data_IF_013272805502
#
_entry.id   IF_013272805502
#
_cell.length_a   1.000
_cell.length_b   1.000
_cell.length_c   1.000
_cell.angle_alpha   90.00
_cell.angle_beta   90.00
_cell.angle_gamma   90.00
#
_symmetry.space_group_name_H-M   'P 1'
#
loop_
_entity.id
_entity.type
_entity.pdbx_description
1 polymer ?
#
# COMPACT_ATOMS: atom_id res chain seq x y z
N UNK A 1 -17.89 6.05 -2.76
CA UNK A 1 -16.67 6.52 -3.09
C UNK A 1 -15.71 4.96 -3.17
N UNK A 2 -14.77 5.01 -4.40
CA UNK A 2 -13.98 3.72 -4.07
C UNK A 2 -12.33 4.28 -4.06
N UNK A 3 -11.55 4.12 -3.29
CA UNK A 3 -10.73 4.15 -2.74
C UNK A 3 -9.76 3.37 -2.74
N UNK A 4 -8.37 3.42 -3.21
CA UNK A 4 -7.17 2.74 -2.75
C UNK A 4 -5.95 3.08 -4.15
N UNK A 5 -4.85 2.51 -3.65
CA UNK A 5 -3.93 2.76 -4.55
C UNK A 5 -3.81 2.62 -6.09
N UNK A 6 -3.35 2.74 -6.84
CA UNK A 6 -3.14 2.89 -8.45
C UNK A 6 -3.41 1.64 -8.58
N UNK A 7 -3.76 1.06 -9.93
CA UNK A 7 -3.41 -0.51 -9.95
C UNK A 7 -4.12 -1.64 -9.42
N UNK A 8 -5.03 -1.16 -8.81
CA UNK A 8 -5.70 -2.72 -7.62
C UNK A 8 -7.32 -2.83 -8.17
N UNK A 9 -7.67 -1.97 -9.54
CA UNK A 9 -8.78 -2.46 -9.96
C UNK A 9 -10.31 -1.58 -9.81
N UNK A 10 -9.73 -0.28 -9.20
CA UNK A 10 -10.47 0.51 -9.11
C UNK A 10 -11.39 0.98 -10.58
N UNK A 11 -11.08 1.39 -11.52
CA UNK A 11 -11.60 1.50 -12.77
C UNK A 11 -12.02 0.91 -13.30
N UNK A 12 -11.28 -0.69 -13.37
CA UNK A 12 -11.57 -1.78 -13.64
C UNK A 12 -13.35 -2.37 -12.92
N UNK A 13 -13.34 -1.88 -12.19
CA UNK A 13 -14.54 -2.06 -11.22
C UNK A 13 -16.11 -0.57 -11.86
N UNK A 14 -15.65 0.18 -11.83
CA UNK A 14 -16.25 1.46 -12.40
C UNK A 14 -16.83 0.83 -13.87
N UNK A 15 -15.74 0.35 -14.35
CA UNK A 15 -16.34 0.10 -15.80
C UNK A 15 -17.63 -1.22 -15.97
N UNK A 16 -17.06 -2.25 -15.10
CA UNK A 16 -18.05 -2.99 -14.67
C UNK A 16 -19.78 -2.46 -14.36
N UNK A 17 -19.26 -1.87 -13.32
CA UNK A 17 -20.72 -0.73 -13.09
C UNK A 17 -21.36 -0.23 -13.69
N UNK A 18 -20.52 0.52 -14.79
CA UNK A 18 -21.05 1.13 -16.07
C UNK A 18 -21.92 0.71 -16.95
N UNK A 19 -21.05 -0.69 -17.09
CA UNK A 19 -21.48 -1.54 -18.18
C UNK A 19 -23.19 -2.48 -17.37
N UNK A 20 -23.01 -2.71 -16.36
CA UNK A 20 -24.40 -2.63 -15.74
C UNK A 20 -25.52 -2.11 -15.33
N UNK A 21 -25.12 -0.73 -15.49
CA UNK A 21 -26.07 0.57 -15.54
C UNK A 21 -26.44 0.80 -16.78
N UNK A 22 -25.98 0.44 -17.80
CA UNK A 22 -26.22 0.63 -19.25
C UNK A 22 -27.19 -0.69 -19.90
N UNK A 23 -27.18 -1.90 -19.14
CA UNK A 23 -27.66 -2.70 -19.65
C UNK A 23 -29.04 -2.94 -18.41
N UNK A 24 -29.07 -2.18 -17.66
CA UNK A 24 -30.42 -1.35 -17.29
C UNK A 24 -31.23 -0.46 -17.42
N UNK A 25 -30.71 0.03 -18.98
CA UNK A 25 -30.87 1.02 -19.37
C UNK A 25 -30.95 2.11 -18.52
N UNK A 26 -29.97 2.47 -17.93
CA UNK A 26 -29.06 3.72 -17.31
C UNK A 26 -27.95 4.39 -17.98
N UNK A 27 -28.41 5.47 -18.52
CA UNK A 27 -27.15 6.35 -19.42
C UNK A 27 -25.93 6.87 -18.06
N UNK A 28 -25.05 6.99 -18.92
CA UNK A 28 -23.68 6.60 -18.02
C UNK A 28 -22.76 7.97 -18.41
N UNK A 29 -22.79 8.72 -17.79
CA UNK A 29 -21.76 10.16 -17.49
C UNK A 29 -20.49 9.68 -17.20
N UNK A 30 -19.36 9.78 -17.77
CA UNK A 30 -18.21 9.50 -17.29
C UNK A 30 -17.33 11.03 -17.55
N UNK A 31 -16.93 11.25 -16.23
CA UNK A 31 -16.09 13.21 -15.74
C UNK A 31 -14.92 12.23 -15.43
N UNK A 32 -13.82 13.00 -16.78
CA UNK A 32 -12.15 12.46 -16.10
C UNK A 32 -11.71 13.72 -16.12
N UNK A 33 -12.03 15.15 -16.60
CA UNK A 33 -11.55 16.07 -16.72
C UNK A 33 -12.16 17.34 -16.07
N UNK A 34 -11.78 18.51 -15.40
CA UNK A 34 -12.47 19.03 -14.68
C UNK A 34 -13.02 19.83 -15.97
N UNK A 35 -14.60 20.52 -16.49
CA UNK A 35 -14.86 21.76 -17.41
C UNK A 35 -16.13 22.69 -16.27
N UNK A 36 -15.22 23.67 -16.30
CA UNK A 36 -16.43 24.65 -15.73
C UNK A 36 -17.87 24.60 -15.81
N UNK A 37 -18.84 24.78 -15.04
CA UNK A 37 -20.11 24.13 -15.19
C UNK A 37 -20.21 22.96 -15.22
N UNK A 38 -19.68 21.54 -14.76
CA UNK A 38 -20.19 20.69 -15.02
C UNK A 38 -20.92 20.07 -14.56
N UNK A 39 -21.13 20.92 -13.02
CA UNK A 39 -21.86 21.11 -11.82
C UNK A 39 -23.64 21.19 -12.54
N UNK A 40 -23.57 21.90 -13.21
CA UNK A 40 -25.15 22.79 -13.63
C UNK A 40 -25.71 21.77 -14.68
N UNK A 41 -24.25 21.72 -15.62
CA UNK A 41 -25.00 20.64 -17.25
C UNK A 41 -25.61 19.08 -16.08
N UNK A 42 -24.96 18.72 -15.21
CA UNK A 42 -25.48 17.73 -14.16
C UNK A 42 -26.75 17.61 -13.43
N UNK A 43 -27.00 18.69 -13.24
CA UNK A 43 -28.33 19.24 -12.53
C UNK A 43 -29.29 19.43 -13.00
N UNK A 44 -29.05 20.20 -14.60
CA UNK A 44 -29.88 20.21 -15.68
C UNK A 44 -31.03 18.70 -15.82
N UNK A 45 -29.95 17.95 -15.86
CA UNK A 45 -30.28 16.18 -16.37
C UNK A 45 -31.66 15.80 -15.41
N UNK A 46 -32.82 15.76 -16.04
CA UNK A 46 -34.48 15.04 -15.62
C UNK A 46 -34.25 14.04 -15.41
N UNK A 47 -33.19 13.12 -15.94
CA UNK A 47 -33.77 11.57 -16.14
C UNK A 47 -32.49 11.02 -15.33
N UNK A 48 -32.97 9.31 -14.70
CA UNK A 48 -31.91 9.21 -14.00
C UNK A 48 -30.41 8.31 -14.82
N UNK A 49 -29.07 8.55 -14.17
CA UNK A 49 -27.89 8.63 -14.57
C UNK A 49 -27.02 8.30 -14.03
N UNK A 50 -26.08 7.55 -14.25
CA UNK A 50 -25.11 7.19 -13.49
C UNK A 50 -23.84 7.92 -13.63
N UNK A 51 -23.38 8.92 -12.96
CA UNK A 51 -22.26 9.93 -13.17
C UNK A 51 -21.30 9.20 -12.45
N UNK A 52 -20.17 9.51 -12.92
CA UNK A 52 -18.42 8.43 -12.51
C UNK A 52 -17.51 9.95 -12.76
N UNK A 53 -17.14 9.55 -11.86
CA UNK A 53 -15.64 10.67 -11.45
C UNK A 53 -14.84 9.98 -11.60
N UNK A 54 -13.79 9.74 -12.38
CA UNK A 54 -12.63 9.06 -12.46
C UNK A 54 -11.30 10.37 -11.97
N UNK A 55 -10.78 9.44 -11.29
CA UNK A 55 -9.27 10.49 -10.35
C UNK A 55 -9.54 11.45 -9.67
N UNK A 56 -10.57 11.38 -9.19
CA UNK A 56 -11.46 12.76 -8.64
C UNK A 56 -10.57 13.59 -7.87
N UNK A 57 -9.15 12.83 -7.17
CA UNK A 57 -8.03 13.48 -6.12
C UNK A 57 -7.38 14.24 -6.74
N UNK A 58 -6.95 14.01 -8.68
CA UNK A 58 -6.03 14.66 -9.26
C UNK A 58 -6.84 15.64 -9.81
N UNK A 59 -7.83 15.08 -10.63
CA UNK A 59 -8.73 16.05 -11.37
C UNK A 59 -9.35 17.02 -10.79
N UNK A 60 -10.08 16.87 -9.66
CA UNK A 60 -10.39 18.35 -8.67
C UNK A 60 -9.97 18.87 -7.25
N UNK A 61 -8.72 18.19 -6.95
CA UNK A 61 -8.95 18.29 -6.00
C UNK A 61 -7.13 19.48 -6.13
N UNK A 62 -6.61 19.36 -7.36
CA UNK A 62 -5.20 19.72 -7.28
C UNK A 62 -5.50 21.32 -8.11
N UNK A 63 -6.89 21.48 -8.60
CA UNK A 63 -7.17 22.57 -9.25
C UNK A 63 -7.09 23.97 -8.47
N UNK A 64 -6.17 24.76 -8.76
CA UNK A 64 -6.15 26.12 -7.63
C UNK A 64 -7.40 26.78 -8.63
N UNK A 65 -8.15 27.30 -7.87
CA UNK A 65 -9.15 28.24 -7.73
C UNK A 65 -8.33 29.68 -9.13
N UNK A 66 -8.80 30.16 -9.90
CA UNK A 66 -8.59 31.60 -10.53
C UNK A 66 -9.19 32.57 -9.55
N UNK A 67 -8.57 33.57 -9.19
CA UNK A 67 -8.74 34.78 -8.43
C UNK A 67 -10.12 35.19 -8.74
N UNK A 68 -11.23 34.92 -8.08
CA UNK A 68 -12.98 34.92 -7.94
C UNK A 68 -13.70 33.63 -8.66
N UNK A 69 -12.75 32.65 -8.76
CA UNK A 69 -13.46 31.44 -9.17
C UNK A 69 -13.55 30.75 -8.02
N UNK A 70 -15.02 29.82 -7.68
CA UNK A 70 -14.91 29.02 -6.57
C UNK A 70 -14.44 27.70 -6.94
N UNK A 71 -13.97 26.87 -6.13
CA UNK A 71 -13.24 25.88 -5.69
C UNK A 71 -14.01 24.70 -6.41
N UNK A 72 -13.31 23.89 -7.99
CA UNK A 72 -14.04 22.64 -8.08
C UNK A 72 -14.62 22.32 -7.19
N UNK A 73 -13.92 20.94 -6.23
CA UNK A 73 -14.81 20.54 -5.02
C UNK A 73 -15.85 21.38 -4.80
N UNK A 74 -15.42 22.86 -4.62
CA UNK A 74 -17.07 23.58 -3.52
C UNK A 74 -18.11 23.58 -4.38
N UNK A 75 -17.96 23.84 -5.48
CA UNK A 75 -19.32 23.41 -7.20
C UNK A 75 -19.81 22.19 -7.09
N UNK A 76 -18.99 21.35 -6.35
CA UNK A 76 -19.51 19.54 -6.84
C UNK A 76 -20.41 19.48 -5.63
N UNK A 77 -19.81 20.28 -4.33
CA UNK A 77 -20.49 19.78 -3.00
C UNK A 77 -22.13 19.33 -3.23
N UNK A 78 -22.78 20.72 -3.95
CA UNK A 78 -24.10 20.87 -4.27
C UNK A 78 -24.62 20.02 -4.82
N UNK A 79 -24.03 19.54 -6.06
CA UNK A 79 -24.50 18.41 -6.87
C UNK A 79 -24.74 16.89 -6.11
N UNK A 80 -23.77 16.61 -4.81
CA UNK A 80 -23.70 15.75 -4.09
C UNK A 80 -24.68 15.51 -3.28
N UNK A 81 -24.99 16.79 -2.38
CA UNK A 81 -26.33 17.20 -2.12
C UNK A 81 -27.46 16.87 -2.03
N UNK A 82 -27.98 16.21 -3.21
CA UNK A 82 -29.17 15.79 -3.64
C UNK A 82 -30.42 16.72 -3.89
N UNK A 83 -30.04 18.06 -3.91
CA UNK A 83 -30.98 18.62 -4.34
C UNK A 83 -31.62 18.63 -5.93
N UNK A 84 -30.53 18.32 -7.16
CA UNK A 84 -30.59 17.92 -8.00
C UNK A 84 -32.13 17.23 -8.24
N UNK A 85 -32.64 17.89 -9.72
CA UNK A 85 -33.59 17.00 -10.47
C UNK A 85 -33.52 15.80 -10.79
N UNK A 86 -34.41 14.63 -11.08
CA UNK A 86 -33.89 13.29 -11.34
C UNK A 86 -32.79 12.65 -9.94
N UNK A 87 -33.09 11.18 -10.60
CA UNK A 87 -32.13 10.63 -9.36
C UNK A 87 -30.93 10.18 -10.48
N UNK A 88 -29.86 10.78 -9.42
CA UNK A 88 -28.59 10.37 -9.74
C UNK A 88 -27.73 9.08 -8.67
N UNK A 89 -26.97 8.75 -9.39
CA UNK A 89 -26.15 7.60 -8.95
C UNK A 89 -24.83 7.95 -9.00
N UNK A 90 -23.66 8.76 -7.83
CA UNK A 90 -22.57 9.14 -8.15
C UNK A 90 -21.64 7.92 -8.04
N UNK A 91 -20.85 7.94 -8.39
CA UNK A 91 -19.26 7.16 -7.84
C UNK A 91 -18.11 7.99 -8.48
N UNK A 92 -17.58 8.38 -7.27
CA UNK A 92 -16.20 8.65 -7.41
C UNK A 92 -15.11 7.99 -7.21
N UNK A 93 -13.98 7.66 -7.91
CA UNK A 93 -12.41 7.26 -8.05
C UNK A 93 -11.20 7.71 -7.22
N UNK A 94 -10.77 7.64 -6.12
CA UNK A 94 -9.84 8.27 -5.89
C UNK A 94 -8.72 7.19 -5.47
N UNK A 95 -7.25 8.22 -5.75
CA UNK A 95 -6.51 7.00 -4.77
C UNK A 95 -5.81 7.67 -3.33
N UNK A 96 -6.02 8.74 -3.25
CA UNK A 96 -5.60 9.37 -2.32
C UNK A 96 -6.72 9.85 -1.10
N UNK A 97 -7.01 9.21 -0.07
CA UNK A 97 -8.51 10.12 0.17
C UNK A 97 -8.58 12.17 1.00
N UNK A 98 -6.79 11.52 1.60
CA UNK A 98 -6.18 12.96 2.27
C UNK A 98 -6.65 14.05 1.50
N UNK A 99 -6.77 13.85 0.46
CA UNK A 99 -6.62 15.04 -1.05
C UNK A 99 -8.21 15.68 -1.10
N UNK A 100 -9.54 14.73 -0.68
CA UNK A 100 -11.00 14.71 -0.48
C UNK A 100 -11.04 15.97 0.35
N UNK A 101 -12.00 16.69 0.56
CA UNK A 101 -13.15 17.59 1.42
C UNK A 101 -13.30 16.64 2.55
N UNK A 102 -13.10 17.23 3.62
CA UNK A 102 -14.22 16.71 4.77
C UNK A 102 -15.61 16.64 4.53
N UNK A 103 -15.69 17.13 3.90
CA UNK A 103 -17.22 17.42 3.12
C UNK A 103 -17.40 16.93 2.30
N UNK A 104 -16.82 15.67 1.92
CA UNK A 104 -17.02 14.49 1.15
C UNK A 104 -16.80 13.49 1.44
N UNK A 105 -16.01 13.32 2.61
CA UNK A 105 -15.92 12.00 3.31
C UNK A 105 -16.53 12.38 4.36
N UNK A 106 -16.80 10.91 5.48
CA UNK A 106 -17.78 11.02 6.74
C UNK A 106 -19.40 11.87 6.79
N UNK A 107 -19.45 11.87 5.19
CA UNK A 107 -20.97 12.57 5.50
C UNK A 107 -21.92 11.52 4.36
N UNK A 108 -22.71 10.55 5.35
CA UNK A 108 -23.25 9.32 4.73
C UNK A 108 -24.48 9.84 3.26
N UNK A 109 -24.82 11.14 3.89
CA UNK A 109 -25.75 11.95 3.22
C UNK A 109 -25.71 12.32 1.66
N UNK A 110 -24.15 12.50 1.51
CA UNK A 110 -24.09 12.48 -0.06
C UNK A 110 -22.76 11.21 -0.21
N UNK A 111 -22.14 10.67 -0.03
CA UNK A 111 -21.99 9.64 -0.44
C UNK A 111 -22.04 7.95 0.90
N UNK A 112 -23.25 7.14 0.99
CA UNK A 112 -23.72 6.27 1.20
C UNK A 112 -22.63 5.61 1.80
N UNK A 113 -22.14 4.80 0.67
CA UNK A 113 -21.21 4.02 0.81
C UNK A 113 -19.52 4.04 0.18
N UNK A 114 -18.37 3.44 0.98
CA UNK A 114 -17.08 3.61 1.04
C UNK A 114 -16.48 2.25 0.57
N UNK A 115 -15.88 2.07 -0.59
CA UNK A 115 -15.67 0.73 -0.95
C UNK A 115 -13.90 0.90 -0.86
N UNK A 116 -12.77 0.04 -0.29
CA UNK A 116 -11.64 0.38 0.06
C UNK A 116 -11.19 -0.46 -1.02
N UNK A 117 -10.52 -0.30 -1.69
CA UNK A 117 -9.81 -1.68 -2.48
C UNK A 117 -8.01 -1.55 -2.04
N UNK A 118 -8.20 -2.73 -1.76
CA UNK A 118 -6.48 -3.07 -0.98
C UNK A 118 -5.70 -3.65 -2.11
N UNK A 119 -4.25 -3.77 -1.69
CA UNK A 119 -3.27 -5.11 -2.20
C UNK A 119 -4.02 -5.87 -2.28
N UNK A 120 -3.81 -6.85 -3.55
CA UNK A 120 -4.22 -8.29 -3.79
C UNK A 120 -3.55 -9.10 -2.31
N UNK A 121 -4.48 -9.93 -1.46
CA UNK A 121 -3.96 -10.81 -0.80
C UNK A 121 -3.58 -12.37 -1.78
N UNK A 122 -2.65 -12.93 -0.75
CA UNK A 122 -1.61 -14.01 -1.53
C UNK A 122 -3.00 -15.00 -2.06
N UNK A 123 -4.42 -15.26 -1.43
CA UNK A 123 -5.22 -16.18 -2.28
C UNK A 123 -5.71 -15.68 -3.70
N UNK A 124 -5.59 -14.24 -3.74
CA UNK A 124 -6.45 -13.55 -4.91
C UNK A 124 -4.90 -13.54 -6.16
N UNK A 125 -3.69 -12.99 -5.27
CA UNK A 125 -2.54 -13.46 -6.40
C UNK A 125 -2.75 -14.83 -6.92
N UNK A 126 -3.18 -15.90 -6.04
CA UNK A 126 -2.96 -17.22 -6.44
C UNK A 126 -3.89 -17.13 -7.61
N UNK A 127 -5.52 -16.91 -7.40
CA UNK A 127 -6.13 -16.87 -8.44
C UNK A 127 -6.14 -16.62 -9.51
N UNK A 128 -5.37 -14.91 -9.54
CA UNK A 128 -4.83 -14.24 -10.30
C UNK A 128 -3.82 -14.90 -11.60
N UNK A 129 -3.05 -15.52 -10.68
CA UNK A 129 -1.91 -16.11 -11.45
C UNK A 129 -2.08 -17.56 -12.61
N UNK A 130 -3.28 -17.94 -11.31
CA UNK A 130 -3.37 -19.29 -12.28
C UNK A 130 -4.10 -18.93 -13.14
N UNK A 131 -4.91 -17.67 -13.38
CA UNK A 131 -6.09 -17.51 -14.47
C UNK A 131 -4.89 -16.92 -15.98
N UNK A 132 -3.28 -15.98 -15.40
CA UNK A 132 -3.28 -15.46 -16.51
C UNK A 132 -1.70 -16.45 -16.76
N UNK A 133 -1.70 -17.19 -15.62
CA UNK A 133 -0.23 -18.49 -16.76
C UNK A 133 -0.46 -19.28 -16.89
N UNK A 134 0.48 -19.84 -18.21
CA UNK A 134 0.62 -21.27 -18.52
C UNK A 134 0.82 -22.45 -17.55
N UNK A 135 0.12 -23.54 -17.57
CA UNK A 135 0.16 -24.18 -16.39
C UNK A 135 1.51 -24.62 -16.18
N UNK A 136 2.24 -25.13 -16.92
CA UNK A 136 4.07 -25.05 -16.58
C UNK A 136 4.75 -23.96 -15.59
N UNK A 137 4.03 -22.92 -15.92
CA UNK A 137 4.62 -22.13 -14.89
C UNK A 137 4.32 -21.35 -13.26
N UNK A 138 3.07 -23.16 -13.35
CA UNK A 138 2.33 -22.76 -11.86
C UNK A 138 3.55 -22.83 -10.43
N UNK A 139 4.84 -23.43 -11.02
CA UNK A 139 5.28 -23.37 -9.73
C UNK A 139 6.45 -22.09 -9.38
N UNK A 140 6.00 -21.05 -10.51
CA UNK A 140 6.48 -19.83 -10.12
C UNK A 140 5.68 -19.12 -8.98
N UNK A 141 4.11 -18.93 -8.57
CA UNK A 141 3.33 -18.87 -7.90
C UNK A 141 4.00 -18.08 -6.48
N UNK A 142 4.10 -19.27 -5.96
CA UNK A 142 5.24 -19.00 -4.75
C UNK A 142 6.05 -17.99 -4.32
N UNK A 143 7.04 -17.87 -5.55
CA UNK A 143 7.84 -17.17 -5.81
C UNK A 143 7.08 -15.31 -5.36
N UNK A 144 5.98 -15.41 -6.35
CA UNK A 144 5.55 -14.15 -6.60
C UNK A 144 4.75 -13.66 -5.49
N UNK A 145 4.34 -14.40 -4.30
CA UNK A 145 3.47 -14.21 -3.26
C UNK A 145 4.71 -13.98 -2.28
N UNK A 146 5.97 -14.46 -2.11
CA UNK A 146 6.89 -14.33 -1.46
C UNK A 146 7.24 -12.94 -1.94
N UNK A 147 7.41 -12.63 -3.25
CA UNK A 147 8.01 -10.91 -3.50
C UNK A 147 6.76 -9.91 -2.95
N UNK A 148 5.25 -10.32 -3.28
CA UNK A 148 4.58 -9.54 -2.64
C UNK A 148 4.59 -9.52 -1.31
N UNK A 149 4.91 -9.98 -0.05
CA UNK A 149 4.95 -9.76 1.18
C UNK A 149 6.30 -8.52 1.45
N UNK A 150 7.00 -8.16 0.42
CA UNK A 150 8.46 -7.09 0.03
C UNK A 150 8.06 -5.88 -0.54
N UNK A 151 7.22 -6.45 -1.72
CA UNK A 151 6.91 -4.97 -1.92
C UNK A 151 5.48 -5.21 -2.43
N UNK A 152 4.76 -3.96 -2.54
CA UNK A 152 2.98 -4.20 -2.71
C UNK A 152 2.96 -4.28 -4.36
N UNK A 153 2.26 -5.61 -4.85
CA UNK A 153 2.19 -5.38 -5.95
C UNK A 153 0.67 -5.52 -6.52
N UNK A 154 0.22 -4.41 -7.33
CA UNK A 154 -0.45 -4.16 -7.86
C UNK A 154 -1.09 -5.35 -8.69
N UNK A 155 -2.44 -5.36 -10.10
CA UNK A 155 -2.88 -6.18 -10.41
C UNK A 155 -1.83 -5.47 -12.04
N UNK A 156 -1.62 -4.79 -11.92
CA UNK A 156 -0.68 -4.42 -13.26
C UNK A 156 0.64 -4.92 -13.40
N UNK A 157 1.52 -4.71 -11.79
CA UNK A 157 2.77 -5.77 -11.37
C UNK A 157 2.29 -7.15 -12.04
N UNK A 158 1.30 -7.82 -11.07
CA UNK A 158 1.11 -9.39 -11.83
C UNK A 158 1.12 -9.40 -13.06
N UNK A 159 0.04 -8.53 -13.86
CA UNK A 159 -0.21 -8.79 -15.47
C UNK A 159 1.42 -8.96 -15.85
N UNK A 160 2.07 -8.05 -15.22
CA UNK A 160 3.42 -7.58 -16.53
C UNK A 160 4.18 -9.09 -15.88
N UNK A 161 4.23 -9.24 -14.74
CA UNK A 161 5.10 -10.50 -14.15
C UNK A 161 4.85 -12.06 -14.89
N UNK A 162 3.27 -12.11 -15.17
CA UNK A 162 2.73 -13.26 -15.85
C UNK A 162 2.80 -13.38 -16.81
N UNK A 163 2.90 -12.13 -17.83
CA UNK A 163 3.99 -12.04 -19.35
C UNK A 163 4.87 -12.77 -19.55
N UNK A 164 5.86 -12.10 -18.45
CA UNK A 164 7.30 -12.46 -18.64
C UNK A 164 7.39 -13.91 -18.42
N UNK A 165 6.89 -14.42 -17.10
CA UNK A 165 6.72 -16.04 -16.88
C UNK A 165 6.74 -16.61 -17.80
N UNK A 166 5.37 -16.33 -18.59
CA UNK A 166 4.51 -17.42 -19.53
C UNK A 166 5.81 -17.10 -21.04
N UNK A 167 6.77 -16.46 -21.25
CA UNK A 167 8.03 -16.07 -22.03
C UNK A 167 9.03 -17.15 -21.69
N UNK A 168 8.68 -18.05 -20.38
CA UNK A 168 9.91 -19.15 -20.28
C UNK A 168 11.14 -18.04 -19.29
N UNK A 169 10.95 -17.31 -19.11
CA UNK A 169 11.77 -16.74 -18.06
C UNK A 169 11.36 -17.22 -16.48
N UNK A 170 12.67 -17.28 -16.02
CA UNK A 170 12.64 -18.24 -14.59
C UNK A 170 12.37 -16.39 -13.17
N UNK A 171 11.08 -16.97 -12.47
CA UNK A 171 11.16 -15.44 -11.72
C UNK A 171 12.53 -14.48 -11.95
N UNK A 172 13.35 -14.77 -11.36
CA UNK A 172 13.99 -13.32 -10.65
C UNK A 172 14.60 -13.12 -12.40
N UNK A 173 14.72 -13.45 -13.22
CA UNK A 173 14.78 -12.39 -14.47
C UNK A 173 13.68 -11.70 -14.91
N UNK A 174 12.32 -12.55 -14.65
CA UNK A 174 11.41 -12.05 -15.10
C UNK A 174 11.07 -10.45 -14.53
N UNK A 175 11.70 -10.45 -12.73
CA UNK A 175 11.10 -9.32 -12.08
C UNK A 175 12.48 -8.14 -12.45
N UNK A 176 13.78 -8.64 -12.80
CA UNK A 176 14.78 -7.83 -12.79
C UNK A 176 15.12 -6.58 -13.19
N UNK A 177 14.40 -6.34 -14.65
CA UNK A 177 13.98 -5.01 -15.56
C UNK A 177 12.83 -4.51 -15.63
N UNK A 178 11.74 -5.45 -14.42
CA UNK A 178 10.19 -4.69 -14.26
C UNK A 178 10.29 -3.26 -13.80
N UNK A 179 9.70 -2.36 -14.47
CA UNK A 179 9.20 -1.15 -13.40
C UNK A 179 7.96 -1.30 -12.11
N UNK A 180 8.69 -1.91 -11.49
CA UNK A 180 8.65 -2.51 -10.07
C UNK A 180 9.87 -1.47 -9.20
N UNK A 181 9.56 -0.63 -8.86
CA UNK A 181 9.84 0.33 -8.06
C UNK A 181 9.78 0.58 -6.74
N UNK A 182 10.34 -0.20 -5.57
CA UNK A 182 9.68 0.28 -4.08
C UNK A 182 10.86 1.76 -3.89
N UNK A 183 9.93 2.42 -4.09
CA UNK A 183 10.61 3.94 -3.72
C UNK A 183 10.58 4.51 -2.52
N UNK A 184 9.48 3.65 -1.89
CA UNK A 184 9.09 4.63 -0.32
C UNK A 184 9.82 3.31 0.85
N UNK A 185 11.16 4.09 1.50
CA UNK A 185 11.20 3.76 3.02
C UNK A 185 9.70 2.89 3.65
N UNK A 186 9.57 1.83 3.56
CA UNK A 186 8.66 0.82 4.48
C UNK A 186 8.98 1.28 5.88
N UNK A 187 7.76 1.36 6.72
CA UNK A 187 7.71 1.03 8.29
C UNK A 187 8.31 -0.58 8.27
N UNK A 188 9.07 -1.10 9.16
CA UNK A 188 9.28 -2.23 9.66
C UNK A 188 9.36 -2.36 11.15
N UNK A 189 8.25 -3.08 11.92
CA UNK A 189 8.61 -3.66 13.33
C UNK A 189 10.13 -4.65 13.17
N UNK A 190 11.11 -4.24 13.24
CA UNK A 190 12.27 -5.14 13.40
C UNK A 190 12.51 -5.75 15.15
N UNK A 191 12.06 -6.93 15.39
CA UNK A 191 12.50 -7.77 16.65
C UNK A 191 13.61 -8.51 16.71
N UNK A 192 14.55 -7.84 17.60
CA UNK A 192 15.97 -8.92 17.65
C UNK A 192 15.23 -9.99 18.82
N UNK A 193 16.18 -11.06 18.34
CA UNK A 193 16.22 -12.31 19.24
C UNK A 193 17.20 -12.78 19.88
N UNK A 194 17.60 -12.99 21.21
CA UNK A 194 18.49 -13.44 22.26
C UNK A 194 18.77 -14.78 21.57
N UNK A 195 20.18 -15.66 21.69
CA UNK A 195 20.22 -17.03 22.24
C UNK A 195 19.77 -17.44 23.08
N UNK A 196 19.69 -16.33 24.39
CA UNK A 196 19.16 -16.81 25.56
C UNK A 196 17.63 -16.66 25.64
N UNK A 197 16.84 -16.45 24.34
CA UNK A 197 15.42 -16.64 24.18
C UNK A 197 14.80 -14.99 24.54
N UNK A 198 15.62 -13.62 24.98
CA UNK A 198 15.08 -12.55 25.30
C UNK A 198 14.52 -11.99 23.75
N UNK A 199 13.95 -10.89 23.81
CA UNK A 199 13.81 -10.21 22.55
C UNK A 199 13.00 -8.88 22.94
N UNK A 200 13.15 -7.87 21.89
CA UNK A 200 13.05 -6.76 22.17
C UNK A 200 12.32 -6.23 20.42
N UNK A 201 11.56 -4.87 20.34
CA UNK A 201 11.36 -4.88 19.04
C UNK A 201 11.35 -3.37 19.19
N UNK A 202 11.72 -2.66 17.50
CA UNK A 202 11.85 -1.34 17.35
C UNK A 202 11.08 -1.10 15.98
N UNK A 203 10.39 -0.25 16.05
CA UNK A 203 9.64 0.14 14.77
C UNK A 203 10.63 1.31 14.02
N UNK A 204 11.07 1.20 12.79
CA UNK A 204 11.80 2.12 12.04
C UNK A 204 11.43 2.18 10.58
N UNK A 205 11.71 3.13 10.37
CA UNK A 205 11.69 3.13 8.02
C UNK A 205 13.26 2.63 7.83
N UNK A 206 13.11 1.86 6.63
CA UNK A 206 13.97 1.21 6.14
C UNK A 206 13.53 0.52 4.70
N UNK A 207 14.98 0.84 4.16
CA UNK A 207 14.99 0.60 2.68
C UNK A 207 15.52 -1.37 2.82
N UNK A 208 15.07 -2.38 3.19
CA UNK A 208 15.68 -3.40 3.19
C UNK A 208 16.46 -3.99 2.14
N UNK A 209 15.87 -3.16 0.57
CA UNK A 209 16.65 -3.82 -0.52
C UNK A 209 17.59 -3.01 -1.13
N UNK A 210 17.75 -2.07 -0.06
CA UNK A 210 19.30 -1.36 -0.43
C UNK A 210 20.36 -2.26 0.39
N UNK A 211 21.25 -2.83 -0.77
CA UNK A 211 22.42 -3.60 -0.65
C UNK A 211 23.45 -2.44 -0.54
N UNK A 212 23.79 -1.67 -0.68
CA UNK A 212 24.66 -0.23 0.05
C UNK A 212 25.00 0.27 0.98
N UNK A 213 23.58 0.21 1.64
CA UNK A 213 23.46 0.95 2.96
C UNK A 213 23.79 -0.07 4.36
N UNK A 214 23.68 0.54 5.31
CA UNK A 214 24.20 -0.08 6.97
C UNK A 214 23.00 0.67 7.28
N UNK A 215 22.27 -0.31 8.11
CA UNK A 215 21.17 0.09 8.85
C UNK A 215 21.67 -0.32 10.53
N UNK A 216 21.07 0.53 10.99
CA UNK A 216 21.08 0.97 12.60
C UNK A 216 19.84 0.40 13.40
N UNK A 217 19.42 -0.15 14.29
CA UNK A 217 18.47 0.01 15.43
C UNK A 217 18.64 -0.28 16.75
N UNK A 218 17.79 0.47 17.39
CA UNK A 218 18.13 0.66 18.85
C UNK A 218 17.57 -0.41 19.41
N UNK A 219 17.82 -0.84 20.80
CA UNK A 219 17.38 -2.49 21.28
C UNK A 219 17.80 -1.77 23.15
N UNK A 220 16.92 -2.81 23.86
CA UNK A 220 16.94 -2.55 25.10
C UNK A 220 16.74 -3.99 25.37
N UNK A 221 18.38 -5.07 25.97
CA UNK A 221 18.22 -5.91 26.77
C UNK A 221 18.70 -6.39 28.18
N UNK A 222 18.05 -6.59 28.95
CA UNK A 222 18.30 -6.41 30.82
C UNK A 222 18.32 -5.26 30.69
N UNK A 223 17.51 -4.35 31.06
CA UNK A 223 18.00 -3.08 30.83
C UNK A 223 19.00 -1.90 30.74
N UNK A 224 19.88 -2.64 29.09
CA UNK A 224 20.31 -2.46 28.39
C UNK A 224 20.11 -1.33 27.15
N UNK A 225 20.62 -0.72 27.21
CA UNK A 225 19.92 0.62 26.22
C UNK A 225 21.12 0.11 24.88
N UNK A 226 21.39 -0.49 23.33
CA UNK A 226 22.43 -0.53 22.45
C UNK A 226 21.74 -0.46 20.98
N UNK A 227 22.85 0.22 20.23
CA UNK A 227 22.26 0.41 18.84
C UNK A 227 23.04 -1.24 18.60
N UNK A 228 22.12 -1.75 17.49
CA UNK A 228 22.84 -2.83 16.79
C UNK A 228 23.29 -2.25 15.18
N UNK A 229 24.31 -2.16 14.49
CA UNK A 229 24.80 -1.88 12.90
C UNK A 229 24.40 -3.62 11.87
N UNK A 230 24.76 -3.33 11.11
CA UNK A 230 24.31 -4.79 10.09
C UNK A 230 24.31 -3.91 8.47
N UNK A 231 25.05 -4.45 7.41
CA UNK A 231 24.37 -4.34 6.41
C UNK A 231 23.67 -4.69 5.55
N UNK A 232 22.45 -3.92 4.34
CA UNK A 232 21.47 -4.54 3.52
C UNK A 232 22.13 -5.51 2.81
N UNK A 233 23.66 -6.12 2.55
CA UNK A 233 23.70 -7.22 1.93
C UNK A 233 23.22 -8.38 2.88
N UNK A 234 23.62 -8.17 4.59
CA UNK A 234 23.40 -9.41 4.92
C UNK A 234 21.58 -9.55 5.10
N UNK A 235 20.80 -8.83 4.66
CA UNK A 235 19.55 -9.06 4.99
C UNK A 235 19.06 -10.35 4.01
N UNK A 236 18.80 -11.72 4.68
CA UNK A 236 18.50 -12.35 4.23
C UNK A 236 16.71 -12.42 4.26
N UNK A 237 16.50 -13.44 3.01
CA UNK A 237 14.41 -13.65 2.98
C UNK A 237 14.16 -15.23 3.27
N UNK A 238 13.70 -15.52 4.49
CA UNK A 238 13.42 -17.25 4.51
C UNK A 238 11.80 -16.93 3.67
N UNK A 239 12.20 -17.72 2.83
CA UNK A 239 11.00 -18.42 1.96
C UNK A 239 9.79 -19.41 2.81
N UNK A 240 9.75 -19.77 4.06
CA UNK A 240 8.66 -20.62 4.02
C UNK A 240 8.24 -19.92 5.69
N UNK A 241 8.94 -18.81 6.04
CA UNK A 241 8.16 -17.98 6.82
C UNK A 241 7.86 -16.93 6.39
N UNK A 242 7.87 -16.00 5.46
CA UNK A 242 7.78 -15.09 4.84
C UNK A 242 8.56 -13.92 5.19
N UNK A 243 9.75 -13.86 6.38
CA UNK A 243 9.81 -12.72 6.67
C UNK A 243 11.25 -12.38 6.03
N UNK A 244 11.97 -11.63 6.01
CA UNK A 244 12.86 -10.82 6.21
C UNK A 244 14.23 -10.67 7.57
N UNK A 245 15.03 -11.06 7.34
CA UNK A 245 15.87 -11.36 8.72
C UNK A 245 17.42 -11.32 8.61
N UNK A 246 17.83 -11.08 9.42
CA UNK A 246 20.11 -11.01 9.84
C UNK A 246 19.91 -11.85 10.11
N UNK A 247 21.27 -12.64 10.41
CA UNK A 247 21.65 -13.40 11.45
C UNK A 247 22.17 -12.52 12.47
N UNK A 248 22.56 -12.88 13.63
CA UNK A 248 23.32 -12.21 14.94
C UNK A 248 24.57 -12.44 14.63
N UNK A 249 25.57 -13.07 13.99
CA UNK A 249 26.41 -13.02 13.75
C UNK A 249 27.08 -12.07 12.24
N UNK A 250 26.16 -11.67 11.87
CA UNK A 250 26.34 -10.19 10.85
C UNK A 250 26.12 -8.63 11.38
N UNK A 251 25.28 -9.13 12.79
CA UNK A 251 25.19 -7.97 13.68
C UNK A 251 26.36 -7.37 14.83
N UNK A 252 26.36 -6.35 14.55
CA UNK A 252 27.77 -5.66 15.42
C UNK A 252 26.73 -4.99 16.40
N UNK A 253 27.00 -4.79 17.95
CA UNK A 253 26.57 -4.25 18.96
C UNK A 253 26.67 -3.01 19.34
N UNK A 254 26.57 -1.97 19.15
CA UNK A 254 27.56 -0.85 20.10
C UNK A 254 26.49 -0.39 21.04
N UNK A 255 27.71 -0.12 21.91
CA UNK A 255 26.86 0.45 23.50
C UNK A 255 26.22 1.85 23.15
N UNK A 256 25.00 2.35 23.71
CA UNK A 256 24.61 3.56 23.98
C UNK A 256 25.39 4.63 24.35
N UNK A 257 26.58 4.11 25.70
CA UNK A 257 27.05 4.98 26.54
C UNK A 257 28.50 5.20 25.56
N UNK A 258 28.79 5.97 26.32
CA UNK A 258 30.64 5.68 25.18
C UNK A 258 31.31 4.99 25.37
N UNK A 259 31.81 3.78 24.73
CA UNK A 259 32.25 2.48 24.72
C UNK A 259 33.38 2.64 25.64
N UNK A 260 34.57 3.85 25.69
CA UNK A 260 35.33 4.73 26.41
C UNK A 260 35.19 4.68 27.64
N UNK A 261 34.34 5.28 28.03
CA UNK A 261 34.15 5.46 29.42
C UNK A 261 33.35 4.58 30.52
N UNK A 262 32.96 3.52 29.63
CA UNK A 262 32.74 1.69 30.34
C UNK A 262 33.62 1.10 30.97
N UNK A 263 33.28 0.87 32.44
CA UNK A 263 33.98 0.11 33.13
C UNK A 263 34.14 -1.60 32.48
N UNK A 264 35.01 -1.97 33.02
CA UNK A 264 35.50 -3.51 32.21
C UNK A 264 34.54 -4.59 32.57
N UNK A 265 33.48 -4.41 33.91
CA UNK A 265 32.38 -5.05 33.93
C UNK A 265 31.35 -4.79 33.13
N UNK A 266 30.81 -3.81 33.05
CA UNK A 266 29.77 -3.07 32.08
C UNK A 266 30.32 -3.32 30.76
N UNK A 267 31.04 -3.64 29.68
CA UNK A 267 31.90 -3.77 28.86
C UNK A 267 31.27 -5.21 28.53
N UNK A 268 31.70 -6.18 29.59
CA UNK A 268 31.79 -7.82 29.50
C UNK A 268 30.20 -7.85 29.78
N UNK A 269 29.27 -7.21 30.50
CA UNK A 269 27.63 -7.17 30.09
C UNK A 269 27.39 -6.93 28.59
N UNK A 270 27.48 -6.32 28.05
CA UNK A 270 27.39 -6.24 26.07
C UNK A 270 28.47 -7.18 25.33
N UNK A 271 28.70 -7.54 26.00
CA UNK A 271 29.65 -9.09 25.39
C UNK A 271 28.96 -10.37 25.56
N UNK A 272 27.85 -10.21 26.38
CA UNK A 272 27.44 -11.46 26.86
C UNK A 272 26.50 -11.20 26.21
N UNK A 273 25.63 -10.38 25.39
CA UNK A 273 24.72 -10.50 24.79
C UNK A 273 24.77 -11.50 23.45
N UNK A 274 23.86 -12.38 23.37
CA UNK A 274 24.37 -12.79 22.08
C UNK A 274 22.89 -12.94 20.94
N UNK A 275 23.28 -11.90 20.15
CA UNK A 275 21.85 -12.04 19.56
C UNK A 275 21.79 -13.43 18.58
N UNK A 276 20.70 -13.68 18.39
CA UNK A 276 20.30 -14.87 17.62
C UNK A 276 20.10 -14.86 15.50
N UNK A 277 19.00 -13.79 16.26
CA UNK A 277 18.89 -12.67 14.59
C UNK A 277 17.99 -11.63 14.86
N UNK A 278 18.00 -10.75 13.96
CA UNK A 278 16.74 -9.51 13.81
C UNK A 278 15.95 -10.24 12.79
N UNK A 279 14.44 -9.92 13.20
CA UNK A 279 13.76 -10.14 11.73
C UNK A 279 12.96 -8.89 11.77
N UNK A 280 12.57 -8.72 10.64
CA UNK A 280 11.72 -7.75 10.02
C UNK A 280 10.07 -8.09 9.47
N UNK A 281 9.36 -7.70 9.97
CA UNK A 281 7.41 -7.66 9.89
C UNK A 281 7.40 -6.54 8.93
N UNK A 282 6.87 -6.13 7.63
CA UNK A 282 6.46 -4.94 7.76
C UNK A 282 5.50 -4.60 8.35
N UNK A 283 5.13 -3.13 8.65
CA UNK A 283 4.15 -2.69 9.62
C UNK A 283 3.14 -2.42 8.44
N UNK A 284 2.00 -3.70 8.49
CA UNK A 284 0.48 -2.88 8.08
C UNK A 284 -0.05 -2.01 8.63
N UNK A 285 -0.41 -0.73 7.67
CA UNK A 285 -0.97 0.04 8.62
C UNK A 285 -2.15 -0.43 8.36
N UNK A 286 -2.62 0.03 10.02
CA UNK A 286 -4.31 -0.51 10.16
C UNK A 286 -5.32 0.02 9.51
N UNK A 287 -5.61 0.11 8.43
CA UNK A 287 -6.99 0.39 7.80
C UNK A 287 -8.11 0.70 8.85
N UNK A 288 -8.24 1.54 9.27
CA UNK A 288 -9.77 1.44 10.71
C UNK A 288 -10.83 1.02 9.68
N UNK A 289 -10.78 -0.31 9.68
CA UNK A 289 -12.18 -0.50 9.29
C UNK A 289 -12.89 -0.82 10.51
N UNK A 290 -14.45 -0.66 10.54
CA UNK A 290 -15.22 -0.95 12.02
C UNK A 290 -15.32 -1.85 12.22
N UNK A 291 -14.73 -2.98 12.12
CA UNK A 291 -14.88 -4.25 12.86
C UNK A 291 -15.62 -4.39 14.03
N UNK A 292 -16.71 -3.92 14.25
CA UNK A 292 -17.77 -4.30 15.25
C UNK A 292 -17.67 -5.48 15.32
N UNK A 293 -16.60 -6.50 15.68
CA UNK A 293 -17.09 -7.90 16.55
C UNK A 293 -18.27 -7.95 17.43
N UNK A 294 -19.40 -8.11 17.44
CA UNK A 294 -20.14 -8.31 18.46
C UNK A 294 -20.44 -9.62 19.11
#
# INVERSE_FOLDING_TARGET
ILSGAKGIGKSLFSKILAVEAVKKGLPVIIVDTYIPGIANFIEEIEQEVLVMFDEFDKTFCNIKAADGMANPQTELLTLFDGLAQGKKLYVITCNNLNTLSDYLVNRPGRFHYHFRFDYPTDSEITEYMRDKLHKEYYGEISKVIAFSKRVSLNYDCLRAIAFELNTGLQFQEAIKDMNILHINNTVYIATLYTKDGKKDTEEKTLDLFDKTSNHSLYFTIDGKWFYTKFSGVDVRYDFDRHIDFVDGKDVEIIPDEDYADLTKEEKKKYENIKIDRIVFARKEEKVLHYNLSV
#
